data_IF_144502170422
#
_entry.id   IF_144502170422
#
_cell.length_a   1.000
_cell.length_b   1.000
_cell.length_c   1.000
_cell.angle_alpha   90.00
_cell.angle_beta   90.00
_cell.angle_gamma   90.00
#
_symmetry.space_group_name_H-M   'P 1'
#
loop_
_entity.id
_entity.type
_entity.pdbx_description
1 polymer ?
#
# COMPACT_ATOMS: atom_id res chain seq x y z
N UNK A 1 -18.70 2.03 -18.75
CA UNK A 1 -18.34 2.42 -16.91
C UNK A 1 -16.97 2.68 -16.84
N UNK A 2 -17.40 4.32 -16.51
CA UNK A 2 -15.58 5.11 -16.79
C UNK A 2 -15.01 4.70 -15.29
N UNK A 3 -13.83 5.13 -15.62
CA UNK A 3 -12.94 4.86 -14.65
C UNK A 3 -13.30 5.51 -13.54
N UNK A 4 -13.88 6.16 -12.57
CA UNK A 4 -14.27 6.83 -11.20
C UNK A 4 -12.86 7.28 -10.18
N UNK A 5 -11.73 6.41 -10.37
CA UNK A 5 -10.52 6.41 -9.38
C UNK A 5 -9.25 6.93 -10.01
N UNK A 6 -9.30 6.91 -11.45
CA UNK A 6 -8.00 7.11 -12.48
C UNK A 6 -6.89 6.26 -12.18
N UNK A 7 -6.89 5.29 -11.57
CA UNK A 7 -6.19 4.26 -11.22
C UNK A 7 -5.06 4.02 -12.26
N UNK A 8 -5.80 3.74 -13.87
CA UNK A 8 -4.80 3.48 -14.87
C UNK A 8 -4.63 4.88 -15.65
N UNK A 9 -4.55 6.12 -14.95
CA UNK A 9 -3.46 7.13 -14.91
C UNK A 9 -2.52 6.92 -14.42
N UNK A 10 -2.73 6.40 -13.02
CA UNK A 10 -1.71 6.43 -11.85
C UNK A 10 -0.49 5.31 -12.35
N UNK A 11 -1.57 4.29 -12.43
CA UNK A 11 -0.20 3.43 -12.75
C UNK A 11 0.56 3.42 -14.15
N UNK A 12 -0.03 4.14 -15.55
CA UNK A 12 0.71 4.70 -16.72
C UNK A 12 1.93 5.99 -15.79
N UNK A 13 1.80 6.27 -15.35
CA UNK A 13 2.50 7.74 -14.49
C UNK A 13 3.99 6.95 -13.91
N UNK A 14 3.54 6.08 -13.05
CA UNK A 14 4.18 5.44 -12.14
C UNK A 14 5.23 4.56 -12.69
N UNK A 15 4.17 3.77 -13.91
CA UNK A 15 5.26 2.84 -14.74
C UNK A 15 6.62 3.70 -15.75
N UNK A 16 6.20 5.34 -16.03
CA UNK A 16 6.90 5.72 -16.72
C UNK A 16 8.06 6.22 -15.74
N UNK A 17 7.93 6.62 -14.57
CA UNK A 17 8.95 6.55 -13.19
C UNK A 17 9.64 5.72 -13.20
N UNK A 18 8.91 4.48 -13.37
CA UNK A 18 9.85 3.18 -12.99
C UNK A 18 10.91 2.64 -14.27
N UNK A 19 10.31 3.28 -15.43
CA UNK A 19 11.43 2.84 -16.85
C UNK A 19 12.72 3.60 -16.23
N UNK A 20 13.01 4.74 -16.07
CA UNK A 20 14.33 5.60 -15.85
C UNK A 20 14.84 5.04 -14.15
N UNK A 21 14.06 4.21 -13.34
CA UNK A 21 15.27 3.91 -12.51
C UNK A 21 15.72 2.85 -12.63
N UNK A 22 17.06 2.62 -11.74
CA UNK A 22 17.63 1.25 -11.23
C UNK A 22 17.07 0.54 -10.96
N UNK A 23 16.89 -1.24 -11.35
CA UNK A 23 16.20 -2.05 -11.82
C UNK A 23 14.72 -1.58 -12.21
N UNK A 24 14.22 -0.59 -13.05
CA UNK A 24 13.53 -0.57 -13.57
C UNK A 24 12.37 -1.51 -14.64
N UNK A 25 13.33 -2.16 -15.68
CA UNK A 25 12.83 -3.06 -16.31
C UNK A 25 12.68 -4.51 -15.30
N UNK A 26 12.93 -5.14 -14.04
CA UNK A 26 12.80 -5.94 -13.59
C UNK A 26 11.26 -5.35 -12.59
N UNK A 27 11.30 -4.23 -12.14
CA UNK A 27 9.95 -3.56 -11.51
C UNK A 27 8.98 -4.01 -12.43
N UNK A 28 8.96 -3.76 -13.48
CA UNK A 28 7.94 -3.23 -14.66
C UNK A 28 7.33 -5.42 -14.82
N UNK A 29 8.59 -5.84 -15.15
CA UNK A 29 7.87 -7.29 -15.09
C UNK A 29 7.53 -7.66 -13.99
N UNK A 30 7.41 -7.27 -13.06
CA UNK A 30 6.98 -7.65 -11.31
C UNK A 30 5.33 -7.21 -11.29
N UNK A 31 5.46 -5.61 -11.87
CA UNK A 31 4.45 -5.06 -11.74
C UNK A 31 3.39 -5.88 -13.01
N UNK A 32 3.70 -6.64 -14.01
CA UNK A 32 3.12 -7.17 -15.24
C UNK A 32 2.75 -8.62 -14.50
N UNK A 33 3.66 -9.46 -13.85
CA UNK A 33 3.29 -10.80 -13.04
C UNK A 33 2.25 -10.69 -11.82
N UNK A 34 2.36 -9.36 -11.06
CA UNK A 34 1.18 -9.25 -10.57
C UNK A 34 -0.41 -8.80 -10.82
N UNK A 35 0.07 -8.54 -12.32
CA UNK A 35 -1.53 -8.07 -13.29
C UNK A 35 -1.74 -9.53 -13.49
N UNK A 36 -0.89 -10.47 -14.12
CA UNK A 36 -1.30 -11.91 -14.21
C UNK A 36 -1.93 -12.99 -13.43
N UNK A 37 -1.41 -12.56 -12.03
CA UNK A 37 -2.35 -12.88 -10.68
C UNK A 37 -3.40 -12.20 -10.30
N UNK A 38 -4.33 -11.51 -10.97
CA UNK A 38 -5.48 -10.80 -11.02
C UNK A 38 -5.10 -9.55 -10.08
N UNK A 39 -4.12 -9.05 -9.68
CA UNK A 39 -4.41 -8.32 -8.54
C UNK A 39 -5.14 -6.75 -9.33
N UNK A 40 -6.28 -6.15 -8.43
CA UNK A 40 -7.08 -5.17 -8.74
C UNK A 40 -6.11 -4.02 -8.98
N UNK A 41 -6.56 -2.99 -10.25
CA UNK A 41 -5.61 -1.19 -10.33
C UNK A 41 -5.37 -0.72 -8.77
N UNK A 42 -6.55 -0.82 -8.73
CA UNK A 42 -6.07 0.06 -6.83
C UNK A 42 -4.41 -0.60 -6.37
N UNK A 43 -4.79 -2.20 -6.35
CA UNK A 43 -3.29 -2.71 -5.65
C UNK A 43 -2.21 -2.34 -6.36
N UNK A 44 -2.19 -2.89 -7.66
CA UNK A 44 -1.66 -2.70 -8.83
C UNK A 44 -0.86 -0.63 -8.88
N UNK A 45 -1.81 0.14 -8.72
CA UNK A 45 -0.89 1.46 -8.10
C UNK A 45 -0.13 1.80 -7.06
N UNK A 46 -1.29 0.61 -5.88
CA UNK A 46 -0.10 1.47 -4.72
C UNK A 46 1.33 0.27 -4.70
N UNK A 47 1.15 -0.69 -5.55
CA UNK A 47 2.75 -1.33 -5.74
C UNK A 47 3.61 -0.68 -6.61
N UNK A 48 2.85 -0.43 -7.64
CA UNK A 48 4.09 0.60 -7.94
C UNK A 48 4.10 1.87 -8.07
N UNK A 49 3.57 2.70 -6.90
CA UNK A 49 3.56 3.98 -6.31
C UNK A 49 5.08 3.46 -5.04
N UNK A 50 4.37 2.64 -4.44
CA UNK A 50 6.08 1.94 -3.50
C UNK A 50 6.96 1.65 -4.17
N UNK A 51 6.65 0.97 -5.25
CA UNK A 51 8.06 0.08 -6.09
C UNK A 51 9.30 1.53 -5.89
N UNK A 52 8.48 3.06 -6.60
CA UNK A 52 9.59 3.89 -7.04
C UNK A 52 10.25 4.50 -5.65
N UNK A 53 9.62 4.57 -4.36
CA UNK A 53 10.16 4.79 -3.35
C UNK A 53 11.69 3.29 -2.85
N UNK A 54 11.40 2.34 -3.42
CA UNK A 54 12.17 1.10 -3.00
C UNK A 54 13.57 1.06 -3.60
N UNK A 55 12.70 1.37 -5.11
CA UNK A 55 13.96 1.46 -6.04
C UNK A 55 14.72 2.66 -6.22
N UNK A 56 14.34 3.40 -5.29
CA UNK A 56 15.10 4.78 -4.93
C UNK A 56 16.45 4.36 -4.14
N UNK A 57 16.15 3.25 -3.12
CA UNK A 57 17.06 3.32 -1.93
C UNK A 57 18.16 2.23 -2.44
N UNK A 58 17.50 1.45 -3.48
CA UNK A 58 18.00 0.04 -3.43
C UNK A 58 19.08 0.58 -4.25
N UNK A 59 20.36 -0.16 -3.69
CA UNK A 59 21.47 0.04 -3.96
C UNK A 59 22.42 -1.63 -4.95
N UNK A 60 22.05 -2.34 -5.04
CA UNK A 60 22.19 -3.79 -4.90
C UNK A 60 21.40 -4.41 -6.00
N UNK A 61 21.70 -5.52 -6.28
CA UNK A 61 20.58 -6.25 -7.47
C UNK A 61 19.52 -7.05 -6.79
N UNK A 62 18.57 -7.39 -6.94
CA UNK A 62 17.26 -7.91 -6.51
C UNK A 62 17.83 -9.25 -6.69
N UNK A 63 18.17 -10.30 -7.96
CA UNK A 63 18.16 -11.01 -7.79
C UNK A 63 19.37 -11.88 -7.24
N UNK A 64 20.30 -11.17 -6.64
CA UNK A 64 22.02 -11.79 -6.01
C UNK A 64 21.44 -10.75 -4.75
N UNK A 65 20.74 -10.34 -4.26
CA UNK A 65 20.61 -9.64 -2.95
C UNK A 65 20.50 -10.82 -1.98
N UNK A 66 20.96 -9.91 -0.95
CA UNK A 66 21.50 -11.10 0.42
C UNK A 66 20.75 -10.18 1.68
N UNK A 67 20.67 -10.65 2.40
CA UNK A 67 20.16 -10.62 4.06
C UNK A 67 20.31 -9.21 4.56
N UNK A 68 21.27 -8.77 4.57
CA UNK A 68 22.27 -7.51 4.94
C UNK A 68 21.59 -6.42 3.97
N UNK A 69 21.69 -6.70 2.53
CA UNK A 69 21.00 -6.04 1.76
C UNK A 69 19.67 -5.38 1.69
N UNK A 70 18.48 -6.16 2.41
CA UNK A 70 17.49 -6.57 2.55
C UNK A 70 17.45 -5.52 3.76
N UNK A 71 18.08 -5.74 4.80
CA UNK A 71 17.90 -5.14 6.50
C UNK A 71 18.34 -3.96 5.91
N UNK A 72 19.25 -3.16 5.10
CA UNK A 72 19.75 -1.92 4.86
C UNK A 72 18.30 -1.19 4.54
N UNK A 73 17.79 -2.18 3.24
CA UNK A 73 16.76 -0.81 3.11
C UNK A 73 15.59 -0.98 4.25
N UNK A 74 15.11 -2.10 4.85
CA UNK A 74 14.00 -2.48 6.02
C UNK A 74 14.66 -1.12 6.83
N UNK A 75 15.72 -1.01 7.35
CA UNK A 75 16.43 -0.09 8.27
C UNK A 75 16.00 1.59 8.29
N UNK A 76 16.34 1.62 6.63
CA UNK A 76 15.52 2.99 6.45
C UNK A 76 14.35 3.49 5.97
N UNK A 77 13.35 2.38 5.80
CA UNK A 77 12.10 2.40 5.79
C UNK A 77 11.84 2.38 7.42
N UNK A 78 12.53 2.27 8.42
CA UNK A 78 11.91 2.25 9.65
C UNK A 78 12.27 3.50 9.93
N UNK A 79 13.79 4.28 9.35
CA UNK A 79 13.33 5.43 10.10
C UNK A 79 12.80 6.85 9.48
N UNK A 80 12.05 6.33 8.47
CA UNK A 80 10.95 7.29 7.90
C UNK A 80 10.10 7.17 8.53
N UNK A 81 9.66 8.78 8.17
CA UNK A 81 8.60 9.47 9.20
C UNK A 81 6.53 9.22 8.61
N UNK A 82 7.00 7.91 8.36
CA UNK A 82 6.00 7.03 7.97
C UNK A 82 4.43 6.25 8.78
N UNK A 83 3.41 6.93 8.82
CA UNK A 83 2.27 5.85 9.61
C UNK A 83 2.26 4.35 9.41
N UNK A 84 2.68 3.74 10.42
CA UNK A 84 2.96 2.39 10.67
C UNK A 84 2.72 1.48 9.70
N UNK A 85 1.12 1.28 9.19
CA UNK A 85 0.76 0.56 8.00
C UNK A 85 1.68 1.03 6.69
N UNK A 86 1.59 2.56 6.63
CA UNK A 86 2.44 2.66 5.31
C UNK A 86 4.17 2.16 5.20
N UNK A 87 4.68 2.11 6.58
CA UNK A 87 6.33 0.94 6.85
C UNK A 87 5.63 -0.30 6.24
N UNK A 88 4.67 -0.93 6.61
CA UNK A 88 4.07 -2.54 6.56
C UNK A 88 3.89 -2.67 4.85
N UNK A 89 3.13 -1.85 4.36
CA UNK A 89 2.94 -1.90 2.86
C UNK A 89 4.16 -1.58 1.85
N UNK A 90 5.19 -0.83 2.31
CA UNK A 90 6.21 -1.26 1.78
C UNK A 90 7.44 -2.08 2.39
N UNK A 91 7.12 -2.74 3.27
CA UNK A 91 7.95 -3.76 3.24
C UNK A 91 7.60 -4.82 2.83
N UNK A 92 6.02 -4.94 2.59
CA UNK A 92 5.04 -6.26 1.61
C UNK A 92 5.59 -5.79 0.50
N UNK A 93 5.67 -4.61 0.00
CA UNK A 93 6.02 -4.60 -1.60
C UNK A 93 7.38 -4.98 -1.66
N UNK A 94 8.47 -4.58 -1.03
CA UNK A 94 10.43 -5.26 -0.82
C UNK A 94 10.34 -6.90 -1.24
N UNK A 95 9.53 -6.99 -0.29
CA UNK A 95 9.24 -8.61 0.03
C UNK A 95 9.02 -9.35 -0.73
N UNK A 96 7.45 -9.11 -1.56
CA UNK A 96 7.56 -9.33 -3.18
C UNK A 96 8.40 -9.47 -4.12
N UNK A 97 9.08 -8.23 -4.15
CA UNK A 97 10.21 -7.94 -5.52
C UNK A 97 11.12 -9.07 -5.14
N UNK A 98 11.85 -9.16 -3.82
CA UNK A 98 13.21 -10.10 -3.57
C UNK A 98 12.61 -11.32 -4.26
N UNK A 99 11.50 -12.13 -3.83
CA UNK A 99 10.95 -12.94 -4.10
C UNK A 99 10.61 -13.21 -5.16
N UNK A 100 9.82 -12.42 -6.29
CA UNK A 100 10.13 -12.19 -7.52
C UNK A 100 11.56 -12.49 -8.29
N UNK A 101 12.13 -11.35 -7.91
CA UNK A 101 13.37 -11.68 -8.49
C UNK A 101 14.35 -12.86 -8.29
N UNK A 102 14.44 -13.66 -6.99
CA UNK A 102 15.33 -14.88 -6.98
C UNK A 102 14.71 -16.03 -7.51
N UNK A 103 13.00 -16.28 -8.08
CA UNK A 103 12.41 -17.26 -8.76
C UNK A 103 11.46 -17.00 -9.69
N UNK A 104 11.08 -15.60 -10.08
CA UNK A 104 10.49 -15.48 -11.44
C UNK A 104 8.96 -15.28 -10.95
N UNK A 105 8.12 -15.85 -9.68
CA UNK A 105 6.88 -15.43 -8.89
C UNK A 105 6.65 -15.22 -7.89
N UNK A 106 5.92 -14.78 -7.95
CA UNK A 106 4.98 -14.48 -6.50
C UNK A 106 3.77 -15.59 -6.10
N UNK A 107 3.48 -16.49 -6.45
CA UNK A 107 2.72 -17.31 -6.02
C UNK A 107 2.51 -17.34 -4.42
N UNK A 108 1.50 -17.89 -4.34
CA UNK A 108 0.77 -18.18 -2.28
C UNK A 108 1.72 -19.32 -2.34
N UNK A 109 1.52 -20.39 -2.73
CA UNK A 109 2.59 -21.70 -2.38
C UNK A 109 3.64 -21.61 -2.50
N UNK A 110 4.37 -20.53 -3.19
CA UNK A 110 6.01 -20.84 -3.21
C UNK A 110 6.35 -20.31 -1.93
N UNK A 111 7.55 -20.95 -0.96
CA UNK A 111 7.82 -19.75 -0.11
C UNK A 111 8.81 -18.74 -0.21
N UNK A 112 9.13 -17.57 0.55
CA UNK A 112 9.93 -16.71 0.45
C UNK A 112 11.72 -17.19 0.70
N UNK A 113 12.32 -16.22 -0.22
CA UNK A 113 13.26 -16.50 0.23
C UNK A 113 13.86 -16.27 1.91
N UNK A 114 15.34 -16.47 2.49
CA UNK A 114 15.37 -16.40 3.55
C UNK A 114 15.85 -15.25 4.07
N UNK A 115 16.47 -14.02 3.03
CA UNK A 115 17.03 -12.93 2.52
C UNK A 115 15.59 -11.55 3.04
N UNK A 116 14.66 -12.42 3.08
CA UNK A 116 12.98 -11.52 3.81
C UNK A 116 12.17 -12.54 4.08
N UNK A 117 12.36 -13.46 4.55
CA UNK A 117 11.44 -14.53 5.17
C UNK A 117 11.02 -14.07 6.30
N UNK A 118 12.24 -13.08 7.67
CA UNK A 118 12.35 -12.58 8.45
C UNK A 118 11.22 -11.34 8.65
N UNK A 119 11.12 -10.95 7.54
CA UNK A 119 9.98 -9.66 7.34
C UNK A 119 8.70 -9.94 7.94
N UNK A 120 8.61 -10.10 9.04
CA UNK A 120 6.98 -9.67 9.56
C UNK A 120 5.81 -8.73 8.91
N UNK A 121 5.33 -9.13 8.11
CA UNK A 121 3.96 -8.12 7.43
C UNK A 121 2.41 -7.98 8.67
N UNK A 122 2.53 -8.88 9.71
CA UNK A 122 1.28 -9.13 10.35
C UNK A 122 1.92 -8.28 11.84
N UNK A 123 1.43 -7.28 12.05
CA UNK A 123 1.68 -6.24 13.15
C UNK A 123 0.12 -5.21 13.91
N UNK A 124 0.33 -5.14 14.97
CA UNK A 124 -0.73 -3.89 15.24
C UNK A 124 0.08 -2.72 15.20
N UNK A 125 -0.52 -1.94 14.28
CA UNK A 125 -0.04 -1.03 13.54
C UNK A 125 -0.89 0.39 13.91
N UNK A 126 -1.44 0.11 15.58
CA UNK A 126 -2.78 1.39 16.28
C UNK A 126 -4.21 0.96 15.73
N UNK A 127 -4.41 0.19 16.85
CA UNK A 127 -5.96 0.16 16.25
C UNK A 127 -6.50 1.42 15.45
N UNK A 128 -7.03 1.07 14.30
CA UNK A 128 -8.31 2.04 13.76
C UNK A 128 -9.22 1.94 14.51
N UNK A 129 -9.98 1.13 14.92
CA UNK A 129 -10.94 0.47 15.51
C UNK A 129 -11.75 2.12 15.57
N UNK A 130 -12.99 2.97 15.87
CA UNK A 130 -13.64 3.78 16.21
C UNK A 130 -14.05 2.74 17.89
N UNK A 131 -13.33 3.47 19.03
CA UNK A 131 -13.49 2.67 20.32
C UNK A 131 -14.84 4.13 20.61
N UNK A 132 -15.56 3.16 21.54
CA UNK A 132 -17.04 3.79 22.07
C UNK A 132 -17.18 5.87 22.56
N UNK A 133 -15.80 5.70 22.86
CA UNK A 133 -15.52 7.21 23.46
C UNK A 133 -14.78 8.03 22.32
N UNK A 134 -14.71 8.05 21.49
CA UNK A 134 -14.73 8.34 19.71
C UNK A 134 -15.86 8.22 19.26
N UNK A 135 -17.41 7.51 19.81
CA UNK A 135 -18.33 7.83 18.97
C UNK A 135 -18.96 9.37 19.30
N UNK A 136 -19.82 10.00 18.27
CA UNK A 136 -20.14 11.54 18.59
C UNK A 136 -21.57 11.16 19.39
N UNK A 137 -21.14 12.26 20.25
CA UNK A 137 -22.37 12.46 21.43
C UNK A 137 -23.52 13.08 20.50
N UNK A 138 -24.79 12.72 21.06
CA UNK A 138 -25.83 13.78 20.82
C UNK A 138 -25.92 15.49 20.80
N UNK A 139 -24.97 16.09 21.57
CA UNK A 139 -24.69 17.27 21.16
C UNK A 139 -24.14 17.65 19.61
N UNK A 140 -22.74 16.54 19.74
CA UNK A 140 -21.99 16.67 18.68
C UNK A 140 -23.22 16.43 17.13
N UNK A 141 -24.05 15.33 17.69
CA UNK A 141 -24.61 14.94 16.15
C UNK A 141 -25.16 16.46 15.84
N UNK A 142 -26.23 17.36 16.47
CA UNK A 142 -26.89 18.29 16.69
C UNK A 142 -25.83 19.46 16.03
N UNK A 143 -24.54 19.24 16.66
CA UNK A 143 -24.21 20.52 15.85
C UNK A 143 -23.58 20.31 14.62
N UNK A 144 -23.44 19.10 13.90
CA UNK A 144 -23.25 18.70 12.95
C UNK A 144 -24.50 19.13 11.44
N UNK A 145 -25.58 18.53 12.08
CA UNK A 145 -27.07 18.61 11.24
C UNK A 145 -27.31 20.26 11.38
N UNK A 146 -26.72 21.13 12.32
CA UNK A 146 -26.94 22.50 12.44
C UNK A 146 -26.01 23.46 11.80
N UNK A 147 -24.59 22.57 11.24
CA UNK A 147 -23.65 23.17 10.35
C UNK A 147 -23.73 22.81 9.34
N UNK A 148 -24.64 21.75 8.53
CA UNK A 148 -24.79 21.33 7.59
C UNK A 148 -25.68 22.38 6.48
N UNK A 149 -25.37 22.97 5.33
CA UNK A 149 -25.61 24.20 5.37
C UNK A 149 -27.02 23.69 4.21
N UNK A 150 -27.20 22.26 3.87
CA UNK A 150 -28.24 21.92 2.79
C UNK A 150 -28.94 20.66 3.46
N UNK A 151 -30.05 20.74 3.19
CA UNK A 151 -31.00 19.38 2.93
C UNK A 151 -30.57 18.21 2.59
N UNK A 152 -29.60 18.09 1.46
CA UNK A 152 -28.84 16.72 0.86
C UNK A 152 -28.15 16.55 2.04
N UNK A 153 -27.03 17.13 2.56
CA UNK A 153 -26.01 16.68 3.32
C UNK A 153 -26.89 16.65 5.02
N UNK A 154 -28.11 17.16 5.31
CA UNK A 154 -28.85 16.86 6.50
C UNK A 154 -28.98 15.45 6.66
N UNK A 155 -29.87 14.88 5.26
CA UNK A 155 -30.55 13.86 5.40
C UNK A 155 -29.55 12.97 4.78
N UNK A 156 -28.40 12.76 4.77
CA UNK A 156 -26.69 12.42 4.52
C UNK A 156 -26.17 11.71 6.08
N UNK A 157 -26.57 13.05 7.23
CA UNK A 157 -25.76 12.56 8.22
C UNK A 157 -26.92 11.88 9.34
N UNK A 158 -28.16 12.62 9.09
CA UNK A 158 -29.15 11.40 9.72
C UNK A 158 -29.01 9.64 9.27
N UNK A 159 -29.05 9.55 8.01
CA UNK A 159 -28.79 8.17 7.66
C UNK A 159 -27.70 7.48 8.12
N UNK A 160 -26.47 8.42 8.22
CA UNK A 160 -25.54 6.99 8.61
C UNK A 160 -25.66 7.33 10.04
N UNK A 161 -26.28 8.43 11.14
CA UNK A 161 -26.30 8.32 12.27
C UNK A 161 -27.49 6.98 13.05
N UNK A 162 -28.31 6.78 12.09
CA UNK A 162 -29.56 6.15 12.13
C UNK A 162 -29.43 4.70 11.78
N UNK A 163 -28.87 4.69 10.62
CA UNK A 163 -28.51 3.27 9.54
C UNK A 163 -27.13 3.06 10.04
N UNK A 164 -26.19 3.58 10.73
CA UNK A 164 -25.13 2.77 11.03
C UNK A 164 -25.49 1.63 11.22
N UNK A 165 -24.38 0.26 11.52
CA UNK A 165 -24.26 -0.56 12.13
C UNK A 165 -23.79 -0.50 13.71
#
# INVERSE_FOLDING_TARGET
>A
MGEIYGFDDAIRRYRRIITGLRHGSLALSFLDHLTSLGLSKASLAKYASHLITILRVMDFDPATATRRDVERVVAWLNSQPYKGWTKRDKKLVLKRLIKYAKYGSCDRDMPYPTEVSWIKVRGNYGDTRVTPDALLTPEDFEALVKAAGNRRDNAMIYVLFEGGP
#
